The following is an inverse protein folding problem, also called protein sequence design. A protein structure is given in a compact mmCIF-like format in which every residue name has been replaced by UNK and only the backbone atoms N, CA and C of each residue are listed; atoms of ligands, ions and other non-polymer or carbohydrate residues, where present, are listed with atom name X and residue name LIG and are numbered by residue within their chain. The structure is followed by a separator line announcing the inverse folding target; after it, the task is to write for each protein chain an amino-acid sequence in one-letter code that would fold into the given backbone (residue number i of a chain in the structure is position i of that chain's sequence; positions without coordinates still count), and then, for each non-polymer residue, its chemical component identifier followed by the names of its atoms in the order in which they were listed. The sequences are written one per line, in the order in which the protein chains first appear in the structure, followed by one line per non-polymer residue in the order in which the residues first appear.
data_IF_229253023056
#
_entry.id   IF_229253023056
#
_cell.length_a   1.000
_cell.length_b   1.000
_cell.length_c   1.000
_cell.angle_alpha   90.00
_cell.angle_beta   90.00
_cell.angle_gamma   90.00
#
_symmetry.space_group_name_H-M   'P 1'
#
loop_
_entity.id
_entity.type
_entity.pdbx_description
1 polymer ?
#
# COMPACT_ATOMS: atom_id res chain seq x y z
N UNK A 1 21.52 -13.44 13.06
CA UNK A 1 20.57 -12.79 13.77
C UNK A 1 19.17 -13.25 13.23
N UNK A 2 18.97 -13.32 12.11
CA UNK A 2 17.40 -13.71 11.52
C UNK A 2 17.30 -15.58 12.14
N UNK A 3 18.74 -15.97 11.76
CA UNK A 3 18.54 -17.85 12.30
C UNK A 3 18.10 -17.81 13.86
N UNK A 4 18.43 -16.69 14.40
CA UNK A 4 18.60 -16.84 15.97
C UNK A 4 17.21 -16.95 16.77
N UNK A 5 16.16 -15.69 15.52
CA UNK A 5 14.24 -15.77 15.92
C UNK A 5 13.90 -17.26 15.51
N UNK A 6 14.32 -17.73 14.65
CA UNK A 6 13.88 -19.12 14.10
C UNK A 6 13.76 -20.17 15.11
N UNK A 7 14.89 -20.15 16.09
CA UNK A 7 15.09 -20.85 16.93
C UNK A 7 14.48 -20.73 18.48
N UNK A 8 13.65 -19.87 18.42
CA UNK A 8 12.88 -19.11 19.54
C UNK A 8 11.27 -19.69 19.31
N UNK A 9 10.71 -19.58 17.72
CA UNK A 9 9.37 -19.93 17.26
C UNK A 9 10.13 -20.72 16.46
N UNK A 10 9.58 -22.00 16.32
CA UNK A 10 9.96 -23.16 15.10
C UNK A 10 8.65 -22.95 14.14
N UNK A 11 7.57 -22.59 14.74
CA UNK A 11 5.93 -22.13 13.46
C UNK A 11 6.17 -20.75 12.77
N UNK A 12 7.28 -19.88 13.39
CA UNK A 12 7.64 -18.85 12.62
C UNK A 12 9.21 -18.73 11.83
N UNK A 13 8.94 -18.56 10.61
CA UNK A 13 10.08 -18.10 9.63
C UNK A 13 10.45 -16.91 9.17
N UNK A 14 11.39 -16.28 9.40
CA UNK A 14 11.46 -15.31 9.30
C UNK A 14 12.23 -15.45 7.55
N UNK A 15 11.55 -14.57 6.53
CA UNK A 15 12.36 -14.44 5.16
C UNK A 15 12.51 -13.36 5.15
N UNK A 16 14.06 -12.95 4.48
CA UNK A 16 14.72 -11.93 3.84
C UNK A 16 15.19 -11.93 2.43
N UNK A 17 13.96 -11.01 1.87
CA UNK A 17 14.39 -10.70 0.23
C UNK A 17 15.21 -9.49 -0.05
N UNK A 18 15.59 -9.70 -0.92
CA UNK A 18 17.08 -8.65 -1.37
C UNK A 18 16.04 -8.37 -2.88
N UNK A 19 15.05 -7.33 -2.93
CA UNK A 19 14.55 -7.38 -4.09
C UNK A 19 14.70 -6.02 -4.51
N UNK A 20 14.39 -5.50 -5.50
CA UNK A 20 14.01 -4.15 -6.11
C UNK A 20 13.25 -2.94 -5.87
N UNK A 21 11.68 -4.18 -5.31
CA UNK A 21 10.39 -3.79 -4.80
C UNK A 21 10.10 -4.67 -3.90
N UNK A 22 9.57 -4.12 -2.76
CA UNK A 22 8.73 -5.15 -1.60
C UNK A 22 7.41 -3.99 -1.45
N UNK A 23 6.56 -5.14 -1.38
CA UNK A 23 5.29 -4.40 -0.37
C UNK A 23 5.07 -4.86 0.72
N UNK A 24 4.84 -3.97 1.60
CA UNK A 24 4.62 -3.81 3.28
C UNK A 24 3.78 -3.31 3.62
N UNK A 25 2.62 -3.69 3.67
CA UNK A 25 1.29 -3.40 4.69
C UNK A 25 0.74 -2.77 2.86
N UNK A 26 0.18 -1.39 3.42
CA UNK A 26 -0.40 -0.32 2.17
C UNK A 26 0.54 0.52 1.16
N UNK A 27 2.24 -0.04 1.57
CA UNK A 27 3.21 0.65 0.85
C UNK A 27 4.25 0.07 -0.10
N UNK A 28 3.93 0.28 -1.78
CA UNK A 28 4.70 0.07 -2.01
C UNK A 28 6.03 0.55 -1.95
N UNK A 29 7.17 -0.21 -1.82
CA UNK A 29 8.42 0.26 -1.67
C UNK A 29 9.53 -0.28 -3.06
N UNK A 30 9.81 0.76 -4.04
CA UNK A 30 10.75 0.32 -4.95
C UNK A 30 12.21 0.99 -4.77
N UNK A 31 13.37 0.17 -4.64
CA UNK A 31 14.99 1.05 -5.35
C UNK A 31 14.95 1.55 -7.04
N UNK A 32 14.32 2.39 -7.20
CA UNK A 32 14.98 3.34 -8.42
C UNK A 32 16.08 3.67 -8.30
N UNK A 33 17.40 2.99 -8.84
CA UNK A 33 18.88 3.34 -9.16
C UNK A 33 19.46 4.32 -8.05
N UNK A 34 19.32 3.22 -6.58
CA UNK A 34 19.92 3.91 -5.50
C UNK A 34 18.88 4.94 -4.48
N UNK A 35 17.78 5.31 -5.03
CA UNK A 35 16.83 5.91 -4.72
C UNK A 35 15.35 5.03 -4.25
N UNK A 36 14.78 5.23 -3.12
CA UNK A 36 13.63 4.65 -2.61
C UNK A 36 13.01 5.31 -2.85
N UNK A 37 11.49 4.78 -3.92
CA UNK A 37 9.93 5.34 -4.10
C UNK A 37 9.19 4.44 -3.23
N UNK A 38 8.37 5.55 -3.01
CA UNK A 38 7.60 4.73 -2.26
C UNK A 38 6.08 5.43 -2.62
N UNK A 39 4.98 4.58 -2.95
CA UNK A 39 3.71 4.53 -3.57
C UNK A 39 2.69 3.78 -2.64
N UNK A 40 1.51 3.64 -2.78
CA UNK A 40 0.37 3.27 -2.16
C UNK A 40 0.56 1.30 -3.28
N UNK A 41 0.42 0.43 -2.35
CA UNK A 41 0.32 -0.90 -2.65
C UNK A 41 -1.18 -1.01 -2.59
N UNK A 42 -1.44 -1.99 -4.13
CA UNK A 42 -2.80 -2.08 -4.25
C UNK A 42 -2.70 -3.69 -4.73
N UNK A 43 -3.61 -4.56 -3.95
CA UNK A 43 -3.58 -6.27 -4.04
C UNK A 43 -4.54 -6.58 -5.02
N UNK A 44 -3.78 -7.13 -6.40
CA UNK A 44 -4.42 -7.58 -7.29
C UNK A 44 -5.96 -8.48 -7.14
N UNK A 45 -6.23 -8.61 -5.96
CA UNK A 45 -7.87 -8.84 -5.93
C UNK A 45 -8.98 -7.28 -5.48
N UNK A 46 -8.42 -5.91 -4.98
CA UNK A 46 -8.88 -4.86 -4.77
C UNK A 46 -9.45 -4.66 -6.06
N UNK A 47 -10.57 -4.88 -5.93
CA UNK A 47 -11.62 -3.62 -6.76
C UNK A 47 -11.01 -1.91 -6.90
N UNK A 48 -10.86 -1.96 -8.66
CA UNK A 48 -10.69 -0.42 -8.80
C UNK A 48 -11.21 1.08 -8.38
N UNK A 49 -12.78 0.38 -8.37
CA UNK A 49 -13.71 1.30 -8.04
C UNK A 49 -14.06 1.16 -6.56
N UNK A 50 -14.43 2.56 -5.60
CA UNK A 50 -14.13 2.44 -4.32
C UNK A 50 -15.46 2.79 -3.70
N UNK A 51 -16.80 3.40 -4.93
CA UNK A 51 -18.08 3.42 -4.18
C UNK A 51 -18.88 2.22 -5.01
N UNK A 52 -19.45 1.68 -3.99
CA UNK A 52 -20.26 0.40 -4.30
C UNK A 52 -21.88 1.56 -4.56
N UNK A 53 -21.80 1.29 -5.94
CA UNK A 53 -23.44 2.38 -6.23
C UNK A 53 -24.33 1.69 -5.67
N UNK A 54 -24.31 1.16 -5.18
CA UNK A 54 -26.09 0.16 -4.56
C UNK A 54 -26.05 0.18 -3.04
N UNK A 55 -24.99 0.41 -2.47
CA UNK A 55 -24.74 0.95 -1.20
C UNK A 55 -25.61 1.84 -0.38
N UNK A 56 -26.24 1.31 0.03
CA UNK A 56 -27.55 2.16 1.11
C UNK A 56 -26.57 2.47 2.60
N UNK A 57 -25.69 3.23 2.46
CA UNK A 57 -24.69 4.30 3.76
C UNK A 57 -25.60 5.61 3.75
N UNK A 58 -24.80 6.21 4.57
CA UNK A 58 -24.88 7.57 4.67
C UNK A 58 -23.68 8.28 3.97
N UNK A 59 -24.62 9.30 3.36
CA UNK A 59 -23.36 10.22 2.50
C UNK A 59 -21.76 10.31 2.98
N UNK A 60 -21.75 10.54 4.28
CA UNK A 60 -20.49 10.94 5.02
C UNK A 60 -19.88 9.44 4.76
N UNK A 61 -20.29 8.22 4.76
CA UNK A 61 -19.38 7.16 4.73
C UNK A 61 -18.62 7.22 3.50
N UNK A 62 -19.67 7.46 2.65
CA UNK A 62 -18.81 7.46 0.63
C UNK A 62 -17.95 8.56 0.96
N UNK A 63 -18.37 10.22 1.19
CA UNK A 63 -16.76 11.15 1.42
C UNK A 63 -15.76 10.64 2.05
N UNK A 64 -16.26 9.75 3.33
CA UNK A 64 -14.91 9.73 3.75
C UNK A 64 -13.76 8.10 3.28
N UNK A 65 -14.53 7.68 2.70
CA UNK A 65 -13.44 6.80 1.35
C UNK A 65 -13.04 7.47 0.76
N UNK A 66 -13.78 8.30 -0.27
CA UNK A 66 -12.48 9.30 -0.96
C UNK A 66 -11.25 9.88 -0.35
N UNK A 67 -11.79 10.53 0.95
CA UNK A 67 -11.04 11.43 1.58
C UNK A 67 -9.67 10.72 2.65
N UNK A 68 -10.27 9.19 2.90
CA UNK A 68 -9.38 8.44 3.26
C UNK A 68 -8.43 7.89 2.24
N UNK A 69 -8.80 7.29 0.84
CA UNK A 69 -8.41 7.48 -0.31
C UNK A 69 -7.14 8.11 -0.80
N UNK A 70 -7.61 9.13 -0.53
CA UNK A 70 -6.53 10.45 -1.02
C UNK A 70 -5.44 10.96 0.16
N UNK A 71 -5.79 10.72 1.34
CA UNK A 71 -4.93 10.42 2.35
C UNK A 71 -3.67 9.95 2.57
N UNK A 72 -4.26 8.53 2.27
CA UNK A 72 -3.12 7.72 1.97
C UNK A 72 -2.50 7.58 0.71
N UNK A 73 -2.86 8.42 0.03
CA UNK A 73 -2.00 8.59 -1.43
C UNK A 73 -0.85 9.52 -1.32
N UNK A 74 -1.56 10.65 -0.37
CA UNK A 74 -0.66 11.83 -0.52
C UNK A 74 0.45 11.43 1.25
N UNK A 75 0.19 10.35 2.18
CA UNK A 75 1.22 10.06 2.94
C UNK A 75 2.02 9.04 2.32
N UNK A 76 1.65 8.15 1.21
CA UNK A 76 2.34 7.10 1.01
C UNK A 76 3.19 6.86 -0.49
N UNK A 77 3.09 7.92 -1.11
CA UNK A 77 3.43 8.38 -2.19
C UNK A 77 4.44 9.33 -1.82
N UNK A 78 6.01 8.59 -2.15
CA UNK A 78 7.15 9.86 -1.59
C UNK A 78 7.05 10.80 -3.19
N UNK A 79 7.24 10.74 -4.20
CA UNK A 79 7.07 11.50 -5.12
C UNK A 79 5.64 12.24 -5.56
N UNK A 80 5.56 13.65 -6.02
CA UNK A 80 4.40 13.74 -6.70
C UNK A 80 3.71 13.12 -8.29
N UNK A 81 4.95 12.48 -8.51
CA UNK A 81 4.10 11.37 -9.66
C UNK A 81 3.79 10.11 -9.53
N UNK A 82 3.70 9.46 -8.63
CA UNK A 82 3.19 8.08 -7.70
C UNK A 82 2.07 8.98 -7.14
N UNK A 83 2.18 10.41 -6.66
CA UNK A 83 1.00 10.93 -6.06
C UNK A 83 -0.39 11.42 -7.45
N UNK A 84 -0.01 11.81 -8.24
CA UNK A 84 -0.74 12.12 -9.99
C UNK A 84 -1.28 10.56 -10.11
N UNK A 85 0.30 9.46 -9.86
CA UNK A 85 -0.36 7.76 -10.28
C UNK A 85 -1.91 7.66 -9.49
N UNK A 86 -1.52 7.67 -8.73
CA UNK A 86 -2.45 7.40 -7.72
C UNK A 86 -4.31 8.21 -7.33
N UNK A 87 -4.22 9.42 -7.60
CA UNK A 87 -4.83 10.22 -7.95
C UNK A 87 -5.95 9.46 -9.03
N UNK A 88 -5.25 9.30 -10.43
CA UNK A 88 -6.09 8.57 -11.18
C UNK A 88 -7.20 7.48 -11.00
N UNK A 89 -7.02 6.86 -9.81
CA UNK A 89 -7.83 5.66 -9.18
C UNK A 89 -8.81 5.78 -8.12
N UNK A 90 -8.82 7.24 -7.65
CA UNK A 90 -9.86 7.93 -6.50
C UNK A 90 -10.63 8.46 -7.65
#
# INVERSE_FOLDING_TARGET
MLSTADVYHPNIKLTSEIGKSLSFLDVQIENRNGQLVTSVHHKDSTEPYILPFKSDHPRHSFANIIRTALSRAIRYSSTLQEFKHERRYI
#
